data_IF_474514529694
#
_entry.id   IF_474514529694
#
_cell.length_a   1.000
_cell.length_b   1.000
_cell.length_c   1.000
_cell.angle_alpha   90.00
_cell.angle_beta   90.00
_cell.angle_gamma   90.00
#
_symmetry.space_group_name_H-M   'P 1'
#
loop_
_entity.id
_entity.type
_entity.pdbx_description
1 polymer ?
#
# COMPACT_ATOMS: atom_id res chain seq x y z
N UNK A 1 31.35 0.62 -6.87
CA UNK A 1 30.98 1.88 -5.56
C UNK A 1 30.44 0.87 -4.69
N UNK A 2 30.90 0.99 -3.73
CA UNK A 2 29.77 0.22 -2.43
C UNK A 2 29.51 0.66 -2.25
N UNK A 3 27.45 1.19 -2.38
CA UNK A 3 26.82 2.24 -1.87
C UNK A 3 27.10 2.70 -0.09
N UNK A 4 27.37 3.67 0.75
CA UNK A 4 27.31 2.83 2.49
C UNK A 4 26.22 2.86 2.80
N UNK A 5 25.95 1.91 3.69
CA UNK A 5 25.53 0.91 4.00
C UNK A 5 24.63 2.41 5.20
N UNK A 6 23.74 2.76 5.25
CA UNK A 6 22.29 3.30 5.97
C UNK A 6 22.74 2.99 7.49
N UNK A 7 23.17 4.26 7.80
CA UNK A 7 22.94 4.22 9.10
C UNK A 7 21.77 3.37 10.03
N UNK A 8 21.86 2.55 10.99
CA UNK A 8 20.52 2.41 12.06
C UNK A 8 19.44 3.23 11.97
N UNK A 9 19.54 4.46 12.56
CA UNK A 9 18.77 5.61 12.65
C UNK A 9 18.15 5.93 11.28
N UNK A 10 18.92 5.66 10.30
CA UNK A 10 18.05 6.42 9.07
C UNK A 10 17.50 5.44 8.46
N UNK A 11 17.86 4.38 8.70
CA UNK A 11 16.95 2.95 8.15
C UNK A 11 15.75 3.00 9.38
N UNK A 12 15.37 3.25 10.43
CA UNK A 12 14.32 3.46 11.48
C UNK A 12 13.75 4.76 10.77
N UNK A 13 14.13 5.72 10.54
CA UNK A 13 13.49 6.84 9.93
C UNK A 13 12.34 6.76 8.85
N UNK A 14 13.22 6.35 7.50
CA UNK A 14 12.66 5.60 6.60
C UNK A 14 11.32 5.09 6.51
N UNK A 15 11.64 3.88 7.33
CA UNK A 15 10.63 2.89 7.68
C UNK A 15 9.32 3.54 8.15
N UNK A 16 9.55 4.54 9.67
CA UNK A 16 8.51 5.13 10.22
C UNK A 16 7.88 6.26 9.34
N UNK A 17 8.43 7.09 8.43
CA UNK A 17 8.03 7.99 6.76
C UNK A 17 7.24 6.91 5.81
N UNK A 18 7.38 5.57 5.56
CA UNK A 18 6.90 4.76 5.08
C UNK A 18 6.10 4.40 5.15
N UNK A 19 5.88 3.75 6.39
CA UNK A 19 4.70 3.26 7.30
C UNK A 19 3.59 4.51 7.64
N UNK A 20 4.10 5.56 7.77
CA UNK A 20 3.17 7.06 7.95
C UNK A 20 2.03 7.03 6.68
N UNK A 21 2.62 7.02 5.69
CA UNK A 21 2.72 7.54 4.15
C UNK A 21 1.58 5.98 3.42
N UNK A 22 2.08 5.08 4.15
CA UNK A 22 1.23 3.93 3.77
C UNK A 22 -0.18 3.84 4.69
N UNK A 23 -0.44 4.27 6.00
CA UNK A 23 -1.08 4.49 6.83
C UNK A 23 -2.33 5.51 6.53
N UNK A 24 -1.41 6.47 5.81
CA UNK A 24 -2.41 7.95 5.04
C UNK A 24 -3.08 7.38 3.66
N UNK A 25 -2.58 6.56 3.27
CA UNK A 25 -3.32 5.70 1.82
C UNK A 25 -3.79 4.78 2.26
N UNK A 26 -3.65 3.90 3.34
CA UNK A 26 -4.83 2.73 3.64
C UNK A 26 -6.11 3.71 4.26
N UNK A 27 -5.71 5.09 5.09
CA UNK A 27 -7.18 5.45 5.10
C UNK A 27 -7.67 6.29 4.44
N UNK A 28 -6.92 7.07 3.54
CA UNK A 28 -7.37 7.81 2.42
C UNK A 28 -8.22 6.92 1.17
N UNK A 29 -8.36 5.78 1.44
CA UNK A 29 -9.34 4.77 0.85
C UNK A 29 -10.13 4.05 1.44
N UNK A 30 -10.52 4.27 2.63
CA UNK A 30 -11.28 3.81 3.73
C UNK A 30 -12.44 5.41 3.38
N UNK A 31 -11.70 6.26 3.48
CA UNK A 31 -12.67 7.40 3.42
C UNK A 31 -12.98 7.73 1.79
N UNK A 32 -12.41 7.24 0.96
CA UNK A 32 -13.11 7.34 0.00
C UNK A 32 -14.52 6.34 -0.37
N UNK A 33 -13.88 5.08 0.36
CA UNK A 33 -15.43 3.77 0.51
C UNK A 33 -16.35 4.35 1.07
N UNK A 34 -16.23 5.25 1.79
CA UNK A 34 -17.00 5.70 2.66
C UNK A 34 -18.24 6.89 1.90
N UNK A 35 -17.06 7.60 1.56
CA UNK A 35 -17.81 8.96 0.47
C UNK A 35 -18.99 8.21 -0.79
N UNK A 36 -18.48 6.85 -0.98
CA UNK A 36 -18.69 6.40 -2.13
C UNK A 36 -20.11 5.06 -1.84
N UNK A 37 -20.30 5.15 -0.31
CA UNK A 37 -21.71 4.70 0.03
C UNK A 37 -22.49 5.35 -0.10
N UNK A 38 -23.80 4.78 -0.85
CA UNK A 38 -25.02 5.85 -1.23
C UNK A 38 -24.68 7.31 -1.54
N UNK A 39 -23.81 7.51 -2.40
CA UNK A 39 -23.31 8.38 -3.09
C UNK A 39 -22.80 9.66 -2.33
N UNK A 40 -22.62 9.64 -1.27
CA UNK A 40 -22.01 10.39 -0.06
C UNK A 40 -23.54 11.14 0.28
N UNK A 41 -24.82 10.64 0.34
CA UNK A 41 -25.55 10.95 1.21
C UNK A 41 -26.18 10.76 2.37
N UNK A 42 -25.20 9.88 2.85
CA UNK A 42 -24.71 9.85 4.83
C UNK A 42 -23.57 10.57 5.00
N UNK A 43 -23.13 11.43 4.29
CA UNK A 43 -22.09 12.44 4.65
C UNK A 43 -23.04 13.82 4.46
N UNK A 44 -24.01 14.12 4.25
CA UNK A 44 -24.83 15.23 4.06
C UNK A 44 -24.79 15.92 2.55
N UNK A 45 -23.99 15.00 1.68
CA UNK A 45 -23.70 15.42 0.06
C UNK A 45 -24.74 15.68 -0.66
N UNK A 46 -25.05 16.73 -1.28
CA UNK A 46 -25.95 16.39 -2.63
C UNK A 46 -25.69 15.25 -3.51
N UNK A 47 -26.39 14.46 -4.79
CA UNK A 47 -25.87 13.71 -5.32
C UNK A 47 -25.11 14.15 -6.49
N UNK A 48 -25.11 15.56 -7.20
CA UNK A 48 -24.69 16.24 -7.93
C UNK A 48 -22.83 16.62 -7.41
N UNK A 49 -22.54 17.08 -5.56
CA UNK A 49 -21.76 17.19 -5.16
C UNK A 49 -20.67 16.37 -4.74
N UNK A 50 -20.97 15.23 -4.84
CA UNK A 50 -20.64 14.18 -4.52
C UNK A 50 -19.28 13.57 -5.17
N UNK A 51 -19.59 13.14 -6.40
CA UNK A 51 -18.43 13.31 -7.77
C UNK A 51 -17.22 14.05 -7.45
N UNK A 52 -17.42 15.53 -7.42
CA UNK A 52 -16.79 16.69 -7.05
C UNK A 52 -15.69 16.43 -5.74
N UNK A 53 -16.18 15.83 -4.39
CA UNK A 53 -15.82 15.95 -3.26
C UNK A 53 -15.08 14.75 -3.05
N UNK A 54 -15.55 13.50 -3.95
CA UNK A 54 -14.58 12.34 -4.09
C UNK A 54 -13.39 12.44 -4.66
N UNK A 55 -13.51 13.54 -6.38
CA UNK A 55 -12.11 13.65 -6.95
C UNK A 55 -11.53 14.88 -6.41
N UNK A 56 -11.61 15.74 -5.50
CA UNK A 56 -11.11 16.82 -4.98
C UNK A 56 -10.21 16.41 -3.64
N UNK A 57 -10.92 14.84 -3.32
CA UNK A 57 -9.83 14.20 -2.17
C UNK A 57 -9.23 13.49 -2.49
N UNK A 58 -9.74 12.03 -3.58
CA UNK A 58 -8.43 11.68 -4.50
C UNK A 58 -7.41 12.33 -4.96
N UNK A 59 -7.50 13.34 -5.57
CA UNK A 59 -6.12 14.14 -6.24
C UNK A 59 -5.34 14.81 -5.53
N UNK A 60 -6.00 15.26 -4.12
CA UNK A 60 -5.26 15.92 -2.63
C UNK A 60 -4.35 15.41 -1.87
N UNK A 61 -4.86 13.60 -1.70
CA UNK A 61 -4.35 13.13 -0.45
C UNK A 61 -4.12 11.58 -1.23
N UNK A 62 -4.91 11.24 -1.97
CA UNK A 62 -4.62 9.52 -2.72
C UNK A 62 -3.39 9.54 -3.67
N UNK A 63 -3.39 10.81 -4.84
CA UNK A 63 -2.63 10.38 -6.07
C UNK A 63 -1.37 10.80 -5.70
N UNK A 64 -0.90 11.68 -4.29
CA UNK A 64 0.63 12.13 -3.95
C UNK A 64 1.39 11.12 -3.31
N UNK A 65 0.65 10.65 -2.61
CA UNK A 65 1.17 9.39 -1.80
C UNK A 65 1.77 8.27 -2.38
N UNK A 66 1.29 8.15 -3.84
CA UNK A 66 1.32 6.68 -4.62
C UNK A 66 3.02 7.49 -5.01
N UNK A 67 3.78 8.37 -5.65
CA UNK A 67 4.76 8.61 -5.98
C UNK A 67 5.93 8.52 -4.72
N UNK A 68 5.16 9.07 -3.96
CA UNK A 68 5.72 9.14 -2.68
C UNK A 68 5.87 7.44 -1.87
N UNK A 69 5.22 6.63 -2.25
CA UNK A 69 5.39 5.08 -1.74
C UNK A 69 6.47 4.37 -2.32
N UNK A 70 5.95 4.99 -3.60
CA UNK A 70 7.08 4.18 -4.73
C UNK A 70 8.57 4.19 -4.59
N UNK A 71 8.39 5.40 -4.51
CA UNK A 71 10.01 6.45 -4.19
C UNK A 71 10.52 5.81 -3.47
N UNK A 72 9.90 5.86 -1.80
CA UNK A 72 10.82 5.03 -1.15
C UNK A 72 10.67 3.71 -0.55
N UNK A 73 9.62 2.53 -1.75
CA UNK A 73 10.10 1.16 -2.05
C UNK A 73 11.31 1.40 -2.83
N UNK A 74 11.26 1.88 -3.85
CA UNK A 74 12.31 1.88 -4.71
C UNK A 74 13.91 2.38 -3.79
N UNK A 75 13.89 3.59 -3.27
CA UNK A 75 15.10 3.56 -2.40
C UNK A 75 15.18 2.73 -1.30
N UNK A 76 14.35 1.68 -0.90
CA UNK A 76 14.74 0.45 0.24
C UNK A 76 15.05 -0.63 -0.56
N UNK A 77 14.65 -0.66 -1.62
CA UNK A 77 15.14 -2.28 -2.76
C UNK A 77 16.70 -2.39 -3.30
N UNK A 78 16.94 -0.71 -3.50
CA UNK A 78 18.14 -0.41 -4.07
C UNK A 78 19.17 0.01 -3.04
N UNK A 79 18.96 0.71 -1.80
CA UNK A 79 19.99 0.47 -0.37
C UNK A 79 19.92 -0.25 0.66
N UNK A 80 19.15 -1.51 0.17
CA UNK A 80 19.15 -2.67 1.10
C UNK A 80 19.55 -3.52 0.03
N UNK A 81 20.41 -4.81 0.67
CA UNK A 81 21.05 -5.94 -0.25
C UNK A 81 19.73 -6.88 -0.19
N UNK A 82 18.53 -6.53 -0.04
CA UNK A 82 17.31 -7.31 0.32
C UNK A 82 16.85 -7.92 -1.45
N UNK A 83 17.22 -7.44 -2.40
CA UNK A 83 17.11 -7.95 -3.70
C UNK A 83 15.75 -7.50 -4.30
N UNK A 84 15.13 -7.30 -5.07
CA UNK A 84 13.95 -7.28 -5.29
C UNK A 84 12.91 -8.36 -5.69
N UNK A 85 13.83 -9.49 -6.47
CA UNK A 85 13.56 -10.96 -7.17
C UNK A 85 13.92 -11.66 -5.85
N UNK A 86 14.64 -11.65 -4.96
CA UNK A 86 15.16 -12.75 -4.12
C UNK A 86 14.13 -13.81 -3.21
N UNK A 87 13.31 -12.35 -2.97
CA UNK A 87 12.22 -13.38 -1.69
C UNK A 87 10.64 -12.36 -2.71
N UNK A 88 10.15 -13.82 -3.02
CA UNK A 88 8.64 -14.28 -3.91
C UNK A 88 7.63 -13.38 -2.64
N UNK A 89 7.66 -12.90 -1.64
CA UNK A 89 7.08 -11.68 -1.13
C UNK A 89 7.13 -10.62 -1.71
N UNK A 90 8.13 -10.26 -1.69
CA UNK A 90 8.10 -9.01 -2.03
C UNK A 90 7.40 -8.47 -3.74
N UNK A 91 7.86 -9.75 -4.61
CA UNK A 91 7.36 -9.48 -6.11
C UNK A 91 5.62 -9.39 -5.97
N UNK A 92 4.96 -10.02 -4.88
CA UNK A 92 3.94 -10.25 -4.61
C UNK A 92 3.17 -8.75 -4.45
N UNK A 93 3.82 -8.30 -3.22
CA UNK A 93 3.57 -6.94 -2.72
C UNK A 93 3.90 -5.97 -4.09
N UNK A 94 4.61 -6.20 -5.08
CA UNK A 94 4.81 -4.89 -6.27
C UNK A 94 4.15 -5.12 -7.04
N UNK A 95 3.55 -6.38 -7.10
CA UNK A 95 2.38 -6.94 -8.52
C UNK A 95 0.47 -6.48 -8.26
N UNK A 96 0.63 -6.46 -6.29
CA UNK A 96 -0.22 -6.40 -5.69
C UNK A 96 -0.95 -4.67 -5.74
N UNK A 97 0.47 -3.65 -5.37
CA UNK A 97 0.95 -2.30 -5.42
C UNK A 97 0.36 -1.49 -6.91
N UNK A 98 1.27 -2.47 -8.22
CA UNK A 98 0.98 -1.76 -9.61
C UNK A 98 -0.85 -2.58 -9.94
N UNK A 99 -1.40 -3.37 -9.27
CA UNK A 99 -2.52 -3.11 -9.54
C UNK A 99 -3.42 -2.86 -9.21
N UNK A 100 -3.27 -2.21 -7.99
CA UNK A 100 -4.10 -0.90 -7.29
C UNK A 100 -4.26 0.04 -8.11
N UNK A 101 -2.83 0.69 -8.27
CA UNK A 101 -2.12 2.07 -8.95
C UNK A 101 -3.49 1.54 -10.47
N UNK A 102 -2.97 0.75 -11.14
CA UNK A 102 -3.30 0.74 -12.74
C UNK A 102 -4.71 0.63 -11.73
N UNK A 103 -5.43 -0.06 -11.18
CA UNK A 103 -6.94 -0.43 -11.42
C UNK A 103 -7.52 0.95 -10.57
N UNK A 104 -7.39 1.90 -9.93
CA UNK A 104 -7.20 3.77 -9.65
C UNK A 104 -7.08 4.35 -10.59
N UNK A 105 -6.39 4.16 -11.53
CA UNK A 105 -6.50 4.74 -12.77
C UNK A 105 -7.38 4.72 -14.03
N UNK A 106 -7.99 3.26 -14.18
CA UNK A 106 -8.23 2.46 -15.22
C UNK A 106 -9.69 2.54 -15.24
N UNK A 107 -10.26 2.58 -14.27
CA UNK A 107 -11.74 2.07 -13.67
C UNK A 107 -12.24 2.93 -13.33
N UNK A 108 -13.39 3.74 -13.99
CA UNK A 108 -14.66 4.25 -13.21
C UNK A 108 -14.57 3.82 -11.79
N UNK A 109 -14.98 4.92 -10.61
CA UNK A 109 -15.16 4.89 -9.55
C UNK A 109 -16.48 4.95 -8.66
N UNK A 110 -17.43 3.56 -9.14
CA UNK A 110 -18.58 3.00 -8.33
C UNK A 110 -17.91 2.54 -7.18
N UNK A 111 -18.62 2.54 -5.88
CA UNK A 111 -18.85 1.71 -4.85
C UNK A 111 -17.58 0.69 -4.78
N UNK A 112 -18.56 -0.69 -5.52
CA UNK A 112 -17.68 -1.65 -5.74
C UNK A 112 -16.12 -1.72 -5.94
N UNK A 113 -16.25 -0.78 -7.17
CA UNK A 113 -14.16 -0.82 -7.31
C UNK A 113 -13.37 -0.14 -6.21
N UNK A 114 -14.15 0.91 -5.70
CA UNK A 114 -13.30 1.49 -4.36
C UNK A 114 -13.23 0.14 -3.38
N UNK A 115 -14.47 -0.17 -2.39
CA UNK A 115 -14.35 -1.21 -2.01
C UNK A 115 -13.35 -2.59 -2.40
N UNK A 116 -12.84 -3.11 -3.76
CA UNK A 116 -12.15 -4.06 -4.41
C UNK A 116 -10.56 -3.42 -3.85
N UNK A 117 -10.98 -2.29 -4.28
CA UNK A 117 -9.26 -1.23 -3.60
C UNK A 117 -8.91 -1.54 -2.65
N UNK A 118 -9.70 -0.82 -1.66
CA UNK A 118 -9.70 -0.89 -0.31
C UNK A 118 -9.34 -2.43 0.59
N UNK A 119 -9.88 -3.58 0.08
CA UNK A 119 -9.36 -4.76 0.29
C UNK A 119 -8.22 -4.94 -0.21
N UNK A 120 -7.60 -4.73 -1.38
CA UNK A 120 -6.70 -5.02 -1.87
C UNK A 120 -5.37 -4.16 -1.24
N UNK A 121 -5.77 -3.20 -0.74
CA UNK A 121 -4.92 -2.19 0.33
C UNK A 121 -4.92 -2.76 1.49
N UNK A 122 -5.95 -2.96 2.13
CA UNK A 122 -5.78 -4.14 3.39
C UNK A 122 -4.82 -5.00 3.18
N UNK A 123 -5.23 -5.90 2.05
CA UNK A 123 -4.26 -7.21 2.23
C UNK A 123 -2.83 -6.62 1.79
N UNK A 124 -2.70 -5.88 1.11
CA UNK A 124 -0.92 -5.22 0.66
C UNK A 124 -0.19 -4.87 2.44
N UNK A 125 -1.29 -4.34 3.28
CA UNK A 125 -0.86 -3.85 4.68
C UNK A 125 -0.39 -4.74 5.53
N UNK A 126 -1.48 -5.95 5.67
CA UNK A 126 -1.53 -7.23 6.34
C UNK A 126 -0.27 -7.90 5.60
N UNK A 127 -0.07 -8.27 4.52
CA UNK A 127 1.07 -9.00 4.03
C UNK A 127 2.40 -8.23 4.51
N UNK A 128 2.61 -6.68 4.41
CA UNK A 128 3.54 -6.09 4.79
C UNK A 128 3.49 -5.84 6.39
N UNK A 129 2.56 -6.30 7.35
CA UNK A 129 2.83 -6.09 8.79
C UNK A 129 3.06 -8.01 9.11
N UNK A 130 2.79 -8.55 8.20
CA UNK A 130 2.79 -10.00 8.38
C UNK A 130 3.32 -10.79 7.81
N UNK A 131 5.10 -10.54 8.15
CA UNK A 131 5.89 -10.45 6.95
C UNK A 131 5.65 -12.23 7.25
N UNK A 132 5.41 -13.20 6.23
CA UNK A 132 5.27 -14.77 5.85
C UNK A 132 6.87 -15.23 6.43
N UNK A 133 7.80 -15.01 6.69
CA UNK A 133 8.52 -15.28 6.73
C UNK A 133 9.34 -16.33 8.05
N UNK A 134 8.20 -16.21 9.26
CA UNK A 134 7.80 -17.26 10.10
C UNK A 134 7.31 -18.73 10.14
N UNK A 135 6.78 -18.92 9.16
CA UNK A 135 5.94 -20.06 9.33
C UNK A 135 6.49 -21.23 8.49
N UNK A 136 7.50 -20.96 7.60
CA UNK A 136 8.28 -22.00 6.62
C UNK A 136 9.65 -22.27 7.00
N UNK A 137 10.09 -21.42 8.04
CA UNK A 137 11.44 -20.92 8.72
C UNK A 137 11.30 -22.75 9.98
N UNK A 138 9.98 -22.29 10.22
CA UNK A 138 9.30 -23.38 11.97
C UNK A 138 9.38 -24.53 11.01
N UNK A 139 8.91 -25.17 10.14
CA UNK A 139 8.24 -26.53 9.22
C UNK A 139 9.76 -26.64 8.61
N UNK A 140 10.48 -25.93 7.98
CA UNK A 140 11.76 -27.10 7.59
C UNK A 140 12.89 -27.23 9.03
N UNK A 141 12.71 -26.40 10.24
CA UNK A 141 13.82 -26.63 11.03
C UNK A 141 13.40 -28.04 11.74
N UNK A 142 11.55 -27.88 12.18
CA UNK A 142 10.94 -29.30 12.49
C UNK A 142 11.28 -30.60 11.43
N UNK A 143 11.64 -30.07 10.09
CA UNK A 143 11.52 -31.90 9.54
C UNK A 143 13.34 -31.67 9.11
N UNK A 144 13.97 -30.92 9.42
CA UNK A 144 15.36 -31.83 9.85
C UNK A 144 16.05 -32.03 11.34
N UNK A 145 15.01 -32.40 12.26
CA UNK A 145 14.95 -33.10 13.85
C UNK A 145 14.13 -34.54 14.30
N UNK A 146 13.66 -34.98 12.64
CA UNK A 146 13.40 -36.18 12.67
C UNK A 146 14.19 -37.24 11.84
#
# INVERSE_FOLDING_TARGET
MELPKASRTVKRTIDLVHLFAASVWLGGFAVLFVLTLSDGAALGLASLDAPVAIDAFRSQFIVPCIPFLMATAVLYGVLTSWGFAKHSWLVVKWVLSIVVIVGFELLPFPTATVGAMLVCVVALFALSVFKPGMKKSKKAKAKNLD
#
